data_IF_005884107852
#
_entry.id   IF_005884107852
#
_cell.length_a   1.000
_cell.length_b   1.000
_cell.length_c   1.000
_cell.angle_alpha   90.00
_cell.angle_beta   90.00
_cell.angle_gamma   90.00
#
_symmetry.space_group_name_H-M   'P 1'
#
loop_
_entity.id
_entity.type
_entity.pdbx_description
1 polymer ?
2 non-polymer ?
3 water ?
#
# COMPACT_ATOMS: atom_id res chain seq x y z
N UNK A 16 -6.99 20.86 37.82
CA UNK A 16 -6.22 22.10 38.17
C UNK A 16 -7.09 23.27 38.73
N UNK A 17 -8.30 23.55 38.19
CA UNK A 17 -9.15 24.57 38.89
C UNK A 17 -9.73 24.12 40.26
N UNK A 18 -9.88 25.07 41.19
CA UNK A 18 -10.48 24.73 42.47
C UNK A 18 -11.83 24.04 42.25
N UNK A 19 -11.93 22.80 42.74
CA UNK A 19 -13.12 21.95 42.56
C UNK A 19 -14.27 22.32 43.53
N UNK A 20 -15.00 23.37 43.16
CA UNK A 20 -16.13 23.91 43.90
C UNK A 20 -17.50 23.56 43.25
N UNK A 21 -18.63 23.79 43.94
CA UNK A 21 -19.92 23.74 43.24
C UNK A 21 -19.97 24.52 41.92
N UNK A 22 -19.51 25.77 41.92
CA UNK A 22 -19.62 26.63 40.75
C UNK A 22 -18.84 26.05 39.57
N UNK A 23 -17.68 25.46 39.85
CA UNK A 23 -16.92 24.77 38.82
C UNK A 23 -17.65 23.50 38.33
N UNK A 24 -18.21 22.72 39.26
CA UNK A 24 -18.99 21.57 38.90
C UNK A 24 -20.15 21.97 37.98
N UNK A 25 -20.80 23.10 38.27
CA UNK A 25 -21.88 23.63 37.41
C UNK A 25 -21.42 24.11 36.00
N UNK A 26 -20.27 24.77 35.91
CA UNK A 26 -19.61 25.08 34.64
C UNK A 26 -19.46 23.82 33.75
N UNK A 27 -18.94 22.74 34.31
CA UNK A 27 -18.72 21.49 33.59
C UNK A 27 -20.02 20.84 33.14
N UNK A 28 -21.02 20.90 34.00
CA UNK A 28 -22.33 20.38 33.62
C UNK A 28 -22.87 21.12 32.37
N UNK A 29 -22.72 22.46 32.36
CA UNK A 29 -23.04 23.27 31.20
C UNK A 29 -22.25 22.87 29.98
N UNK A 30 -20.93 22.61 30.16
CA UNK A 30 -20.07 22.25 29.01
C UNK A 30 -20.67 21.04 28.33
N UNK A 31 -20.82 19.97 29.10
CA UNK A 31 -21.47 18.75 28.69
C UNK A 31 -22.77 19.04 27.92
N UNK A 32 -23.61 19.93 28.46
CA UNK A 32 -24.91 20.23 27.86
C UNK A 32 -24.78 20.97 26.55
N UNK A 33 -23.83 21.90 26.49
CA UNK A 33 -23.65 22.77 25.32
C UNK A 33 -22.65 22.28 24.26
N UNK A 34 -22.10 21.07 24.45
CA UNK A 34 -21.11 20.43 23.55
C UNK A 34 -19.83 21.22 23.47
N UNK A 35 -19.38 21.66 24.63
CA UNK A 35 -18.11 22.33 24.80
C UNK A 35 -17.18 21.36 25.56
N UNK A 36 -15.94 21.20 25.09
CA UNK A 36 -14.92 20.47 25.86
C UNK A 36 -13.80 21.47 26.06
N UNK A 37 -13.42 21.72 27.33
CA UNK A 37 -12.37 22.69 27.61
C UNK A 37 -11.00 22.05 27.41
N UNK A 38 -9.99 22.85 27.11
CA UNK A 38 -8.76 22.27 26.71
C UNK A 38 -7.84 21.99 27.90
N UNK A 39 -8.17 22.58 29.04
CA UNK A 39 -7.37 22.47 30.27
C UNK A 39 -7.69 21.21 31.10
N UNK A 40 -8.72 20.47 30.67
CA UNK A 40 -8.94 19.15 31.20
C UNK A 40 -8.20 18.19 30.28
N UNK A 41 -7.72 18.65 29.14
CA UNK A 41 -7.20 17.68 28.19
C UNK A 41 -5.72 17.42 28.33
N UNK A 43 -3.37 18.60 25.36
CA UNK A 43 -2.11 17.98 25.84
C UNK A 43 -1.68 16.67 25.15
N UNK A 44 -2.50 15.61 25.33
CA UNK A 44 -2.52 14.40 24.45
C UNK A 44 -3.08 14.69 23.02
N UNK A 45 -3.79 15.81 22.91
CA UNK A 45 -4.31 16.32 21.64
C UNK A 45 -3.19 16.79 20.70
N UNK A 46 -2.03 17.16 21.28
CA UNK A 46 -0.81 17.66 20.58
C UNK A 46 0.49 17.05 21.15
N UNK A 47 0.84 15.84 20.66
CA UNK A 47 1.98 15.08 21.19
C UNK A 47 3.37 15.56 20.73
N UNK A 48 4.41 15.15 21.45
CA UNK A 48 5.78 15.61 21.19
C UNK A 48 6.25 15.16 19.80
N UNK A 49 5.83 13.96 19.41
CA UNK A 49 6.07 13.39 18.10
C UNK A 49 4.90 12.44 17.85
N UNK A 50 4.72 11.94 16.61
CA UNK A 50 3.56 11.08 16.41
C UNK A 50 3.55 9.87 17.30
N UNK A 51 2.38 9.54 17.82
CA UNK A 51 2.30 8.42 18.71
C UNK A 51 1.06 7.68 18.26
N UNK A 52 1.18 6.90 17.18
CA UNK A 52 0.04 6.14 16.64
C UNK A 52 -0.69 5.17 17.61
N UNK A 53 -1.95 4.91 17.28
CA UNK A 53 -2.76 3.92 17.96
C UNK A 53 -2.47 2.63 17.24
N UNK A 54 -2.31 2.73 15.91
CA UNK A 54 -1.84 1.61 15.09
C UNK A 54 -0.53 1.10 15.67
N UNK A 55 -0.33 -0.18 15.56
CA UNK A 55 0.81 -0.76 16.19
C UNK A 55 1.62 -1.46 15.10
N UNK A 56 2.97 -1.50 15.28
CA UNK A 56 3.68 -2.29 14.27
C UNK A 56 3.16 -3.75 14.36
N UNK A 57 3.06 -4.45 13.24
CA UNK A 57 2.49 -5.77 13.31
C UNK A 57 2.90 -6.51 12.07
N UNK A 58 2.99 -7.84 12.14
CA UNK A 58 3.40 -8.71 11.01
C UNK A 58 2.34 -9.79 10.79
N UNK A 59 2.03 -10.08 9.53
CA UNK A 59 1.13 -11.17 9.15
C UNK A 59 1.93 -12.19 8.34
N UNK A 60 1.86 -13.44 8.77
CA UNK A 60 2.62 -14.52 8.13
C UNK A 60 1.85 -15.01 6.91
N UNK A 61 2.50 -14.96 5.75
CA UNK A 61 1.91 -15.46 4.53
C UNK A 61 1.24 -16.83 4.68
N UNK A 62 1.91 -17.79 5.31
CA UNK A 62 1.34 -19.11 5.39
C UNK A 62 -0.01 -19.09 6.12
N UNK A 63 -0.15 -18.23 7.15
CA UNK A 63 -1.47 -17.97 7.78
C UNK A 63 -2.43 -17.38 6.74
N UNK A 64 -2.14 -16.20 6.19
CA UNK A 64 -3.02 -15.57 5.20
C UNK A 64 -3.39 -16.53 4.06
N UNK A 65 -2.46 -17.38 3.65
CA UNK A 65 -2.74 -18.34 2.60
C UNK A 65 -3.78 -19.38 3.02
N UNK A 66 -3.59 -20.02 4.19
CA UNK A 66 -4.50 -21.08 4.61
C UNK A 66 -5.95 -20.55 4.84
N UNK A 67 -6.05 -19.43 5.57
CA UNK A 67 -7.35 -18.74 5.72
C UNK A 67 -7.98 -18.24 4.41
N UNK A 68 -7.18 -17.79 3.45
CA UNK A 68 -7.73 -17.44 2.15
C UNK A 68 -8.27 -18.70 1.47
N UNK A 69 -7.57 -19.82 1.59
CA UNK A 69 -8.04 -21.05 0.96
C UNK A 69 -9.30 -21.51 1.62
N UNK A 70 -9.28 -21.52 2.94
CA UNK A 70 -10.47 -21.90 3.67
C UNK A 70 -11.63 -21.04 3.21
N UNK A 71 -11.46 -19.73 3.17
CA UNK A 71 -12.51 -18.86 2.65
C UNK A 71 -13.03 -19.30 1.28
N UNK A 72 -12.12 -19.64 0.37
CA UNK A 72 -12.51 -20.22 -0.92
C UNK A 72 -13.48 -21.40 -0.81
N UNK A 73 -13.25 -22.26 0.17
CA UNK A 73 -14.15 -23.36 0.39
C UNK A 73 -15.50 -22.93 0.97
N UNK A 74 -15.46 -22.12 2.03
CA UNK A 74 -16.65 -21.89 2.83
C UNK A 74 -17.56 -20.74 2.39
N UNK A 75 -17.10 -19.95 1.42
CA UNK A 75 -17.77 -18.71 1.12
C UNK A 75 -17.73 -18.58 -0.36
N UNK A 76 -18.71 -19.16 -1.09
CA UNK A 76 -18.77 -18.91 -2.54
C UNK A 76 -19.65 -17.66 -2.79
N UNK A 77 -19.87 -16.97 -1.67
CA UNK A 77 -20.40 -15.63 -1.53
C UNK A 77 -19.23 -14.66 -1.64
N UNK A 78 -18.51 -14.75 -2.75
CA UNK A 78 -17.44 -13.83 -3.05
C UNK A 78 -17.83 -12.84 -4.13
N UNK A 83 -17.27 -9.38 -1.68
CA UNK A 83 -16.43 -10.48 -2.21
C UNK A 83 -15.25 -10.89 -1.25
N UNK A 84 -14.56 -12.00 -1.58
CA UNK A 84 -13.65 -12.76 -0.68
C UNK A 84 -12.28 -12.09 -0.43
N UNK A 85 -12.27 -11.10 0.43
CA UNK A 85 -11.08 -10.33 0.77
C UNK A 85 -10.94 -10.32 2.29
N UNK A 86 -9.75 -10.71 2.73
CA UNK A 86 -9.35 -10.81 4.11
C UNK A 86 -8.56 -9.53 4.44
N UNK A 87 -9.21 -8.60 5.13
CA UNK A 87 -8.59 -7.30 5.49
C UNK A 87 -7.62 -7.44 6.64
N UNK A 88 -6.40 -6.95 6.47
CA UNK A 88 -5.46 -6.99 7.55
C UNK A 88 -5.86 -5.88 8.50
N UNK A 89 -6.15 -6.23 9.75
CA UNK A 89 -6.72 -5.29 10.74
C UNK A 89 -5.69 -5.00 11.83
N UNK A 90 -5.27 -3.76 11.92
CA UNK A 90 -4.27 -3.46 12.93
C UNK A 90 -4.81 -3.69 14.39
N UNK A 91 -3.99 -4.32 15.23
CA UNK A 91 -4.57 -4.58 16.54
C UNK A 91 -4.83 -3.32 17.34
N UNK A 92 -4.18 -2.21 17.01
CA UNK A 92 -4.40 -1.01 17.77
C UNK A 92 -5.54 -0.16 17.27
N UNK A 93 -6.20 -0.56 16.18
CA UNK A 93 -7.25 0.31 15.63
C UNK A 93 -8.70 -0.04 15.97
N UNK A 94 -8.92 -0.45 17.22
CA UNK A 94 -10.25 -0.53 17.81
C UNK A 94 -11.26 -1.38 17.02
N UNK A 95 -10.77 -2.45 16.39
CA UNK A 95 -11.62 -3.37 15.67
C UNK A 95 -11.90 -3.00 14.23
N UNK A 96 -11.38 -1.86 13.74
CA UNK A 96 -11.58 -1.43 12.31
C UNK A 96 -10.74 -2.23 11.30
N UNK A 97 -11.15 -2.25 10.06
CA UNK A 97 -10.51 -3.10 9.11
C UNK A 97 -9.31 -2.43 8.51
N UNK A 98 -8.72 -1.54 9.26
CA UNK A 98 -7.56 -0.73 8.85
C UNK A 98 -6.16 -1.31 9.19
N UNK A 99 -5.28 -1.55 8.21
CA UNK A 99 -3.92 -1.94 8.56
C UNK A 99 -3.16 -0.72 9.15
N UNK A 100 -3.65 0.50 8.85
CA UNK A 100 -3.10 1.74 9.39
C UNK A 100 -4.17 2.79 9.41
N UNK A 101 -3.90 3.98 9.97
CA UNK A 101 -4.99 4.99 9.96
C UNK A 101 -5.39 5.55 8.57
N UNK A 102 -4.49 5.40 7.60
CA UNK A 102 -4.73 5.82 6.20
C UNK A 102 -5.10 4.70 5.23
N UNK A 103 -4.51 3.52 5.41
CA UNK A 103 -4.55 2.45 4.40
C UNK A 103 -5.29 1.17 4.77
N UNK A 104 -5.95 0.56 3.79
CA UNK A 104 -6.49 -0.77 3.93
C UNK A 104 -5.57 -1.64 3.16
N UNK A 105 -5.35 -2.84 3.64
CA UNK A 105 -4.60 -3.83 2.89
C UNK A 105 -5.29 -5.16 3.12
N UNK A 106 -5.62 -5.87 2.05
CA UNK A 106 -6.34 -7.12 2.16
C UNK A 106 -5.81 -8.17 1.21
N UNK A 107 -6.07 -9.43 1.52
CA UNK A 107 -5.78 -10.51 0.57
C UNK A 107 -7.10 -10.92 -0.06
N UNK A 108 -7.16 -10.78 -1.39
CA UNK A 108 -8.31 -11.21 -2.12
C UNK A 108 -7.97 -12.47 -2.85
N UNK A 109 -8.85 -13.46 -2.68
CA UNK A 109 -8.69 -14.82 -3.19
C UNK A 109 -9.80 -15.11 -4.20
N UNK A 110 -9.44 -15.17 -5.47
CA UNK A 110 -10.43 -15.30 -6.51
C UNK A 110 -10.33 -16.71 -7.01
N UNK A 111 -11.49 -17.37 -7.05
CA UNK A 111 -11.57 -18.80 -7.30
C UNK A 111 -11.67 -19.13 -8.77
N UNK A 112 -11.45 -20.41 -9.11
CA UNK A 112 -11.69 -20.97 -10.43
C UNK A 112 -12.84 -20.30 -11.20
N UNK A 113 -12.51 -19.61 -12.30
CA UNK A 113 -13.53 -19.09 -13.25
C UNK A 113 -14.50 -17.98 -12.78
N UNK A 114 -14.39 -17.53 -11.53
CA UNK A 114 -15.25 -16.46 -10.94
C UNK A 114 -15.04 -15.04 -11.48
N UNK A 115 -16.04 -14.17 -11.27
CA UNK A 115 -16.00 -12.77 -11.71
C UNK A 115 -16.68 -11.79 -10.70
N UNK A 116 -16.54 -10.47 -10.95
CA UNK A 116 -17.27 -9.37 -10.26
C UNK A 116 -17.74 -8.36 -11.32
N UNK A 117 -18.89 -7.70 -11.10
CA UNK A 117 -19.24 -6.70 -12.13
C UNK A 117 -18.55 -5.35 -11.85
N UNK A 118 -18.74 -4.39 -12.75
CA UNK A 118 -18.11 -3.08 -12.65
C UNK A 118 -18.77 -2.12 -11.65
N UNK A 119 -17.94 -1.55 -10.78
CA UNK A 119 -18.30 -0.45 -9.91
C UNK A 119 -17.18 0.59 -9.90
N UNK A 120 -17.42 1.75 -9.31
CA UNK A 120 -16.38 2.76 -9.07
C UNK A 120 -16.58 3.40 -7.70
N UNK A 121 -15.47 3.73 -7.06
CA UNK A 121 -15.48 4.53 -5.84
C UNK A 121 -14.33 5.58 -5.89
N UNK A 122 -14.42 6.62 -5.07
CA UNK A 122 -13.47 7.73 -5.10
C UNK A 122 -12.19 7.31 -4.43
N UNK A 123 -12.28 6.29 -3.57
CA UNK A 123 -11.12 5.72 -2.91
C UNK A 123 -10.14 5.20 -3.96
N UNK A 124 -8.84 5.33 -3.74
CA UNK A 124 -7.86 4.86 -4.74
C UNK A 124 -7.35 3.48 -4.37
N UNK A 125 -6.98 2.70 -5.37
CA UNK A 125 -6.77 1.28 -5.13
C UNK A 125 -5.72 0.76 -6.05
N UNK A 126 -4.95 -0.20 -5.58
CA UNK A 126 -4.14 -1.00 -6.44
C UNK A 126 -4.33 -2.51 -6.07
N UNK A 127 -3.90 -3.37 -7.00
CA UNK A 127 -3.94 -4.81 -6.83
C UNK A 127 -2.56 -5.29 -7.24
N UNK A 128 -1.82 -5.85 -6.30
CA UNK A 128 -0.50 -6.37 -6.56
C UNK A 128 -0.55 -7.89 -6.47
N UNK A 129 -0.22 -8.56 -7.58
CA UNK A 129 -0.39 -10.01 -7.74
C UNK A 129 0.73 -10.86 -7.11
N UNK A 130 0.32 -11.75 -6.20
CA UNK A 130 1.24 -12.57 -5.38
C UNK A 130 1.60 -13.92 -6.06
N UNK A 131 0.59 -14.73 -6.33
CA UNK A 131 0.77 -15.87 -7.21
C UNK A 131 -0.51 -16.14 -7.92
N UNK A 132 -0.37 -16.53 -9.18
CA UNK A 132 -1.51 -16.79 -10.04
C UNK A 132 -1.25 -16.23 -11.41
N UNK A 133 -2.20 -16.41 -12.30
CA UNK A 133 -2.18 -15.79 -13.63
C UNK A 133 -3.52 -15.95 -14.31
N UNK A 134 -3.61 -15.38 -15.50
CA UNK A 134 -4.78 -15.54 -16.38
C UNK A 134 -6.06 -15.02 -15.77
N UNK A 135 -5.95 -13.93 -15.00
CA UNK A 135 -7.09 -13.12 -14.53
C UNK A 135 -6.97 -11.71 -15.10
N UNK A 136 -8.07 -11.17 -15.61
CA UNK A 136 -8.07 -9.80 -16.10
C UNK A 136 -8.87 -8.95 -15.14
N UNK A 137 -8.45 -7.70 -14.94
CA UNK A 137 -9.26 -6.67 -14.30
C UNK A 137 -9.58 -5.74 -15.42
N UNK A 138 -10.85 -5.40 -15.60
CA UNK A 138 -11.23 -4.56 -16.69
C UNK A 138 -11.44 -3.16 -16.15
N UNK A 139 -10.53 -2.26 -16.51
CA UNK A 139 -10.48 -0.91 -15.96
C UNK A 139 -11.02 0.08 -17.00
N UNK A 140 -12.13 0.70 -16.67
CA UNK A 140 -12.89 1.48 -17.65
C UNK A 140 -13.00 0.79 -19.01
N UNK A 141 -13.36 -0.50 -19.05
CA UNK A 141 -13.48 -1.24 -20.31
C UNK A 141 -12.20 -1.83 -20.94
N UNK A 142 -11.05 -1.48 -20.39
CA UNK A 142 -9.79 -1.91 -20.94
C UNK A 142 -9.28 -3.10 -20.10
N UNK A 143 -9.20 -4.31 -20.70
CA UNK A 143 -8.76 -5.48 -19.91
C UNK A 143 -7.25 -5.49 -19.72
N UNK A 144 -6.87 -5.47 -18.45
CA UNK A 144 -5.52 -5.53 -18.00
C UNK A 144 -5.36 -6.95 -17.45
N UNK A 145 -4.44 -7.71 -18.03
CA UNK A 145 -4.11 -9.08 -17.63
C UNK A 145 -3.31 -9.02 -16.32
N UNK A 146 -3.37 -10.07 -15.48
CA UNK A 146 -2.76 -10.03 -14.14
C UNK A 146 -1.82 -11.19 -13.98
N UNK A 147 -0.70 -10.99 -13.28
CA UNK A 147 0.36 -11.98 -13.25
C UNK A 147 1.30 -11.81 -12.07
N UNK A 148 1.88 -12.89 -11.58
CA UNK A 148 2.80 -12.84 -10.44
C UNK A 148 3.74 -11.62 -10.57
N UNK A 149 3.62 -10.68 -9.64
CA UNK A 149 4.57 -9.57 -9.59
C UNK A 149 4.08 -8.31 -10.25
N UNK A 150 2.90 -8.36 -10.87
CA UNK A 150 2.34 -7.17 -11.52
C UNK A 150 1.62 -6.31 -10.53
N UNK A 151 1.86 -5.01 -10.63
CA UNK A 151 1.06 -4.02 -9.90
C UNK A 151 0.02 -3.47 -10.86
N UNK A 152 -1.24 -3.52 -10.47
CA UNK A 152 -2.27 -2.91 -11.27
C UNK A 152 -2.88 -1.78 -10.49
N UNK A 153 -3.29 -0.74 -11.19
CA UNK A 153 -3.98 0.33 -10.54
C UNK A 153 -5.47 0.37 -10.88
N UNK A 154 -6.31 0.59 -9.88
CA UNK A 154 -7.64 1.02 -10.19
C UNK A 154 -7.92 2.41 -9.61
N UNK A 155 -7.41 3.48 -10.27
CA UNK A 155 -7.47 4.78 -9.62
C UNK A 155 -8.90 5.13 -9.26
N UNK A 156 -9.07 6.04 -8.31
CA UNK A 156 -10.39 6.45 -7.85
C UNK A 156 -11.28 6.83 -9.01
N UNK A 157 -12.51 6.32 -9.01
CA UNK A 157 -13.55 6.72 -9.97
C UNK A 157 -13.41 6.09 -11.37
N UNK A 158 -12.54 5.09 -11.46
CA UNK A 158 -12.44 4.22 -12.61
C UNK A 158 -13.25 2.99 -12.38
N UNK A 159 -14.18 2.75 -13.29
CA UNK A 159 -14.96 1.50 -13.29
C UNK A 159 -14.01 0.31 -13.29
N UNK A 160 -14.28 -0.67 -12.44
CA UNK A 160 -13.46 -1.87 -12.44
C UNK A 160 -14.23 -3.10 -11.97
N UNK A 161 -14.02 -4.16 -12.73
CA UNK A 161 -14.50 -5.49 -12.43
C UNK A 161 -13.52 -6.43 -13.11
N UNK A 162 -13.61 -7.70 -12.80
CA UNK A 162 -12.58 -8.60 -13.23
C UNK A 162 -13.17 -9.97 -13.62
N UNK A 163 -12.33 -10.82 -14.22
CA UNK A 163 -12.74 -12.21 -14.54
C UNK A 163 -11.55 -13.17 -14.57
N UNK A 164 -11.66 -14.29 -13.87
CA UNK A 164 -10.70 -15.39 -14.00
C UNK A 164 -11.00 -16.27 -15.23
N UNK A 165 -10.05 -16.38 -16.15
CA UNK A 165 -10.23 -17.12 -17.39
C UNK A 165 -9.46 -18.47 -17.29
N UNK A 166 -9.52 -19.11 -16.12
CA UNK A 166 -8.75 -20.30 -15.84
C UNK A 166 -9.39 -21.01 -14.67
N UNK A 167 -9.16 -22.32 -14.58
CA UNK A 167 -9.61 -23.16 -13.50
C UNK A 167 -8.85 -22.93 -12.18
N UNK A 168 -7.86 -22.02 -12.20
CA UNK A 168 -6.96 -21.85 -11.07
C UNK A 168 -7.36 -20.73 -10.11
N UNK A 169 -7.07 -20.89 -8.81
CA UNK A 169 -7.23 -19.71 -7.94
C UNK A 169 -6.16 -18.62 -8.23
N UNK A 170 -6.47 -17.35 -7.95
CA UNK A 170 -5.44 -16.29 -7.83
C UNK A 170 -5.56 -15.44 -6.57
N UNK A 171 -4.41 -15.06 -6.00
CA UNK A 171 -4.34 -14.24 -4.80
C UNK A 171 -3.56 -12.95 -5.03
N UNK A 172 -4.23 -11.82 -4.87
CA UNK A 172 -3.50 -10.57 -4.94
C UNK A 172 -3.65 -9.76 -3.68
N UNK A 173 -2.78 -8.80 -3.45
CA UNK A 173 -3.07 -7.89 -2.36
C UNK A 173 -3.87 -6.69 -2.87
N UNK A 174 -4.81 -6.26 -2.05
CA UNK A 174 -5.70 -5.21 -2.43
C UNK A 174 -5.40 -4.00 -1.55
N UNK A 175 -4.82 -2.93 -2.10
CA UNK A 175 -4.42 -1.77 -1.26
C UNK A 175 -5.24 -0.53 -1.53
N UNK A 176 -5.99 -0.04 -0.56
CA UNK A 176 -6.84 1.13 -0.77
C UNK A 176 -6.65 2.19 0.28
N UNK A 177 -7.04 3.43 -0.02
CA UNK A 177 -7.01 4.48 0.97
C UNK A 177 -8.36 4.57 1.68
N UNK A 178 -9.03 3.43 1.83
CA UNK A 178 -10.35 3.34 2.54
C UNK A 178 -10.40 3.99 3.93
N UNK A 179 -9.40 3.70 4.81
CA UNK A 179 -9.40 4.32 6.15
C UNK A 179 -9.27 5.83 6.10
N UNK A 180 -8.39 6.36 5.25
CA UNK A 180 -8.35 7.82 5.09
C UNK A 180 -9.73 8.29 4.60
N UNK A 181 -10.30 7.59 3.65
CA UNK A 181 -11.49 8.11 3.00
C UNK A 181 -12.73 8.05 3.88
N UNK A 182 -12.83 7.02 4.73
CA UNK A 182 -13.93 6.93 5.65
C UNK A 182 -13.86 7.98 6.75
N UNK A 183 -12.66 8.19 7.30
CA UNK A 183 -12.44 9.17 8.36
C UNK A 183 -12.52 10.62 7.89
N UNK A 184 -12.08 10.92 6.66
CA UNK A 184 -12.22 12.30 6.15
C UNK A 184 -13.52 12.64 5.37
N UNK A 185 -14.41 11.66 5.23
CA UNK A 185 -15.74 11.86 4.59
C UNK A 185 -15.69 12.21 3.11
N UNK A 186 -15.11 11.30 2.36
CA UNK A 186 -14.72 11.56 0.99
C UNK A 186 -15.28 10.47 0.03
N UNK A 187 -15.94 9.45 0.58
CA UNK A 187 -16.37 8.27 -0.20
C UNK A 187 -17.58 8.46 -1.12
N UNK A 188 -17.48 7.94 -2.34
CA UNK A 188 -18.61 7.86 -3.28
C UNK A 188 -18.49 6.53 -3.96
N UNK A 189 -19.61 6.00 -4.47
CA UNK A 189 -19.68 4.61 -4.99
C UNK A 189 -20.84 4.49 -5.96
N UNK A 190 -20.56 3.91 -7.13
CA UNK A 190 -21.62 3.60 -8.13
C UNK A 190 -21.46 2.18 -8.66
N UNK A 191 -22.59 1.58 -9.12
CA UNK A 191 -22.56 0.23 -9.73
C UNK A 191 -22.48 0.27 -11.26
N UNK A 199 -16.08 -10.28 -22.59
CA UNK A 199 -15.07 -10.89 -21.70
C UNK A 199 -13.68 -11.04 -22.33
N UNK A 200 -13.26 -10.08 -23.13
CA UNK A 200 -11.98 -10.20 -23.84
C UNK A 200 -10.73 -10.44 -22.93
N UNK A 201 -9.75 -11.13 -23.49
CA UNK A 201 -8.52 -11.44 -22.75
C UNK A 201 -7.22 -11.02 -23.46
N UNK A 202 -7.12 -9.76 -23.91
CA UNK A 202 -5.91 -9.39 -24.69
C UNK A 202 -4.64 -9.37 -23.82
N UNK A 203 -3.47 -9.64 -24.43
CA UNK A 203 -2.21 -9.84 -23.67
C UNK A 203 -1.67 -8.61 -22.91
N UNK A 204 -1.94 -7.42 -23.46
CA UNK A 204 -1.60 -6.16 -22.82
C UNK A 204 -2.77 -5.23 -23.09
N UNK A 205 -2.99 -4.30 -22.17
CA UNK A 205 -4.11 -3.37 -22.20
C UNK A 205 -3.83 -2.25 -23.18
N UNK A 206 -4.82 -1.42 -23.48
CA UNK A 206 -4.53 -0.21 -24.25
C UNK A 206 -3.54 0.71 -23.56
N UNK A 207 -3.82 1.03 -22.29
CA UNK A 207 -2.96 1.93 -21.50
C UNK A 207 -1.51 1.57 -21.72
N UNK A 208 -1.20 0.31 -21.48
CA UNK A 208 0.11 -0.26 -21.67
C UNK A 208 0.73 -0.05 -23.05
N UNK A 209 -0.01 -0.44 -24.07
CA UNK A 209 0.44 -0.37 -25.43
C UNK A 209 0.65 1.09 -25.79
N UNK A 210 -0.07 1.98 -25.14
CA UNK A 210 0.15 3.39 -25.36
C UNK A 210 1.26 4.02 -24.51
N UNK A 211 1.36 3.61 -23.23
CA UNK A 211 2.12 4.33 -22.19
C UNK A 211 3.38 3.68 -21.72
N UNK A 212 3.54 2.39 -22.00
CA UNK A 212 4.72 1.70 -21.54
C UNK A 212 5.87 1.69 -22.50
N UNK A 213 6.15 2.80 -23.18
CA UNK A 213 7.37 2.90 -24.01
C UNK A 213 8.24 4.00 -23.42
N UNK A 214 9.49 3.68 -23.05
CA UNK A 214 10.28 4.55 -22.19
C UNK A 214 10.55 5.92 -22.82
N UNK A 215 10.32 6.99 -22.07
CA UNK A 215 10.54 8.35 -22.57
C UNK A 215 9.69 8.82 -23.76
N UNK A 216 8.59 8.10 -24.06
CA UNK A 216 7.74 8.40 -25.21
C UNK A 216 6.31 8.70 -24.78
N UNK A 217 5.72 9.77 -25.34
CA UNK A 217 4.40 10.20 -24.96
C UNK A 217 3.48 10.41 -26.15
N UNK A 218 2.31 9.77 -26.13
CA UNK A 218 1.50 9.80 -27.29
C UNK A 218 0.88 11.17 -27.48
N UNK A 219 0.89 11.71 -28.70
CA UNK A 219 0.33 13.05 -28.95
C UNK A 219 -1.17 13.12 -28.59
N UNK A 220 -1.84 11.97 -28.55
CA UNK A 220 -3.23 11.89 -28.11
C UNK A 220 -3.35 12.03 -26.58
N UNK A 221 -2.26 11.91 -25.82
CA UNK A 221 -2.29 12.05 -24.36
C UNK A 221 -1.38 13.12 -23.78
N UNK A 222 -1.41 14.33 -24.35
CA UNK A 222 -0.62 15.46 -23.89
C UNK A 222 -1.17 16.12 -22.63
N UNK A 223 -2.46 15.87 -22.36
CA UNK A 223 -3.05 16.24 -21.05
C UNK A 223 -2.40 15.41 -19.89
N UNK A 224 -1.90 16.11 -18.87
CA UNK A 224 -1.51 15.45 -17.60
C UNK A 224 -2.69 14.85 -16.85
N UNK A 225 -2.44 13.87 -16.00
CA UNK A 225 -3.53 13.18 -15.34
C UNK A 225 -3.23 13.09 -13.85
N UNK A 226 -4.26 12.98 -13.01
CA UNK A 226 -4.01 12.99 -11.56
C UNK A 226 -3.54 11.62 -11.10
N UNK A 227 -4.10 10.57 -11.68
CA UNK A 227 -3.54 9.24 -11.48
C UNK A 227 -2.94 8.74 -12.79
N UNK A 228 -1.98 7.82 -12.68
CA UNK A 228 -1.37 7.18 -13.83
C UNK A 228 -2.35 6.58 -14.86
N UNK A 229 -2.04 6.70 -16.17
CA UNK A 229 -2.78 5.90 -17.16
C UNK A 229 -2.18 4.49 -17.45
N UNK A 230 -1.06 4.13 -16.80
CA UNK A 230 -0.50 2.79 -16.93
C UNK A 230 -1.40 1.81 -16.17
N UNK A 231 -2.02 0.89 -16.89
CA UNK A 231 -2.87 -0.07 -16.24
C UNK A 231 -2.08 -0.99 -15.35
N UNK A 232 -0.92 -1.47 -15.81
CA UNK A 232 -0.14 -2.48 -15.08
C UNK A 232 1.37 -2.28 -15.24
N UNK A 233 2.07 -2.41 -14.14
CA UNK A 233 3.49 -2.23 -14.12
C UNK A 233 3.99 -3.62 -14.02
N UNK A 234 4.37 -4.18 -15.16
CA UNK A 234 4.60 -5.59 -15.16
C UNK A 234 5.93 -6.00 -14.54
N UNK A 235 5.93 -7.21 -13.98
CA UNK A 235 7.03 -7.67 -13.19
C UNK A 235 8.37 -7.55 -13.94
N UNK A 236 8.38 -7.96 -15.21
CA UNK A 236 9.60 -7.90 -16.03
C UNK A 236 10.34 -6.59 -15.85
N UNK A 237 9.65 -5.46 -16.08
CA UNK A 237 10.25 -4.12 -16.01
C UNK A 237 10.82 -3.83 -14.62
N UNK A 238 10.02 -4.07 -13.59
CA UNK A 238 10.47 -3.94 -12.21
C UNK A 238 11.75 -4.73 -11.95
N UNK A 239 11.73 -6.01 -12.33
CA UNK A 239 12.88 -6.91 -12.16
C UNK A 239 14.12 -6.45 -12.92
N UNK A 240 13.92 -6.20 -14.21
CA UNK A 240 14.91 -5.60 -15.08
C UNK A 240 15.54 -4.31 -14.47
N UNK A 241 14.71 -3.34 -14.11
CA UNK A 241 15.21 -2.09 -13.45
C UNK A 241 16.09 -2.37 -12.22
N UNK A 242 15.60 -3.19 -11.30
CA UNK A 242 16.29 -3.45 -10.06
C UNK A 242 17.64 -4.09 -10.28
N UNK A 243 17.68 -5.00 -11.26
CA UNK A 243 18.90 -5.72 -11.61
C UNK A 243 19.92 -4.79 -12.26
N UNK A 244 19.47 -3.87 -13.11
CA UNK A 244 20.40 -2.88 -13.68
C UNK A 244 21.00 -1.97 -12.61
N UNK A 245 20.24 -1.64 -11.57
CA UNK A 245 20.77 -0.85 -10.45
C UNK A 245 21.82 -1.60 -9.68
N UNK A 246 21.71 -2.93 -9.65
CA UNK A 246 22.70 -3.75 -8.93
C UNK A 246 24.00 -3.91 -9.73
N UNK A 247 23.84 -4.15 -11.03
CA UNK A 247 24.95 -4.20 -11.95
C UNK A 247 25.73 -2.87 -11.95
N UNK A 248 25.03 -1.74 -11.91
CA UNK A 248 25.69 -0.42 -11.88
C UNK A 248 26.54 -0.24 -10.61
N UNK A 249 26.05 -0.74 -9.48
CA UNK A 249 26.82 -0.67 -8.23
C UNK A 249 28.18 -1.41 -8.38
N UNK A 250 28.10 -2.64 -8.88
CA UNK A 250 29.24 -3.48 -9.24
C UNK A 250 30.24 -2.73 -10.10
N UNK A 251 29.77 -1.78 -10.91
CA UNK A 251 30.61 -1.11 -11.88
C UNK A 251 30.97 0.27 -11.39
N UNK A 252 30.74 0.53 -10.11
CA UNK A 252 31.10 1.81 -9.53
C UNK A 252 30.26 3.00 -10.00
N UNK A 253 29.09 2.74 -10.58
CA UNK A 253 28.18 3.83 -10.98
C UNK A 253 27.14 4.13 -9.92
N UNK A 254 26.80 5.42 -9.72
CA UNK A 254 25.60 5.77 -8.90
C UNK A 254 24.24 5.25 -9.47
N UNK A 255 23.42 4.66 -8.60
CA UNK A 255 22.21 3.94 -9.00
C UNK A 255 21.46 3.61 -7.72
N UNK A 256 22.05 2.74 -6.90
CA UNK A 256 21.43 2.32 -5.65
C UNK A 256 21.13 3.50 -4.72
N UNK A 257 20.09 3.39 -3.89
CA UNK A 257 19.79 4.48 -2.93
C UNK A 257 20.75 4.42 -1.80
N UNK A 258 21.06 3.21 -1.39
CA UNK A 258 22.01 3.02 -0.35
C UNK A 258 22.85 1.83 -0.78
N UNK A 259 24.04 1.63 -0.15
CA UNK A 259 24.83 0.52 -0.69
C UNK A 259 24.11 -0.83 -0.52
N UNK A 260 23.99 -1.59 -1.61
CA UNK A 260 23.35 -2.91 -1.58
C UNK A 260 21.84 -2.84 -1.80
N UNK A 261 21.30 -1.63 -1.65
CA UNK A 261 19.86 -1.37 -1.65
C UNK A 261 19.45 -0.80 -2.99
N UNK A 262 18.98 -1.65 -3.91
CA UNK A 262 18.35 -1.15 -5.16
C UNK A 262 16.86 -0.86 -4.93
N UNK A 263 16.26 0.04 -5.70
CA UNK A 263 14.88 0.47 -5.45
C UNK A 263 14.28 1.39 -6.51
N UNK A 264 12.98 1.20 -6.80
CA UNK A 264 12.24 2.04 -7.77
C UNK A 264 10.93 2.49 -7.18
N UNK A 265 10.44 3.65 -7.61
CA UNK A 265 9.11 4.13 -7.23
C UNK A 265 8.26 3.92 -8.46
N UNK A 266 7.04 3.40 -8.31
CA UNK A 266 6.10 3.32 -9.43
C UNK A 266 5.53 4.73 -9.65
N UNK A 267 5.47 5.17 -10.89
CA UNK A 267 5.10 6.57 -11.17
C UNK A 267 4.08 6.80 -12.28
N UNK A 268 3.34 7.92 -12.13
CA UNK A 268 2.43 8.38 -13.18
C UNK A 268 3.23 9.02 -14.35
N UNK A 269 3.25 8.40 -15.54
CA UNK A 269 4.23 8.96 -16.47
C UNK A 269 3.91 10.36 -17.05
N UNK A 270 2.69 10.85 -16.86
CA UNK A 270 2.34 12.17 -17.41
C UNK A 270 3.01 13.25 -16.59
N UNK A 271 3.47 12.83 -15.42
CA UNK A 271 3.74 13.77 -14.33
C UNK A 271 5.09 13.59 -13.68
N UNK A 272 5.58 12.36 -13.65
CA UNK A 272 6.79 12.01 -12.93
C UNK A 272 6.52 11.65 -11.48
N UNK A 273 5.31 11.88 -11.01
CA UNK A 273 5.00 11.81 -9.56
C UNK A 273 4.37 10.50 -9.14
N UNK A 274 3.62 10.50 -8.05
CA UNK A 274 3.12 9.22 -7.52
C UNK A 274 1.96 8.67 -8.34
N UNK A 275 1.73 7.36 -8.24
CA UNK A 275 0.67 6.68 -9.04
C UNK A 275 -0.71 7.23 -8.80
N UNK A 276 -1.04 7.46 -7.53
CA UNK A 276 -2.37 7.96 -7.23
C UNK A 276 -2.27 9.12 -6.21
N UNK A 277 -3.29 9.97 -6.11
CA UNK A 277 -3.02 11.08 -5.21
C UNK A 277 -2.71 10.67 -3.76
N UNK A 278 -3.16 9.48 -3.33
CA UNK A 278 -3.12 9.13 -1.89
C UNK A 278 -2.14 8.05 -1.50
N UNK A 279 -1.64 7.32 -2.48
CA UNK A 279 -0.84 6.16 -2.23
C UNK A 279 0.44 6.19 -3.03
N UNK A 280 1.52 5.81 -2.36
CA UNK A 280 2.80 5.63 -3.01
C UNK A 280 3.09 4.13 -3.11
N UNK A 281 3.67 3.71 -4.22
CA UNK A 281 4.12 2.33 -4.35
C UNK A 281 5.55 2.37 -4.79
N UNK A 282 6.34 1.47 -4.22
CA UNK A 282 7.72 1.28 -4.58
C UNK A 282 8.03 -0.22 -4.64
N UNK A 283 9.22 -0.56 -5.13
CA UNK A 283 9.72 -1.90 -5.00
C UNK A 283 11.19 -1.87 -4.65
N UNK A 284 11.58 -2.67 -3.65
CA UNK A 284 12.94 -2.68 -3.14
C UNK A 284 13.56 -4.06 -3.34
N UNK A 285 14.86 -4.09 -3.67
CA UNK A 285 15.67 -5.29 -3.80
C UNK A 285 16.95 -5.11 -3.01
N UNK A 286 17.12 -5.82 -1.90
CA UNK A 286 18.37 -5.75 -1.10
C UNK A 286 19.33 -6.93 -1.38
N UNK A 287 20.59 -6.61 -1.59
CA UNK A 287 21.60 -7.64 -1.82
C UNK A 287 21.84 -8.37 -0.50
N UNK A 288 21.94 -9.68 -0.56
CA UNK A 288 22.30 -10.48 0.61
C UNK A 288 23.33 -9.81 1.56
N UNK A 289 22.96 -9.69 2.84
CA UNK A 289 23.80 -9.07 3.86
C UNK A 289 23.53 -7.59 4.19
N UNK A 290 22.79 -6.91 3.31
CA UNK A 290 22.50 -5.49 3.46
C UNK A 290 21.58 -5.24 4.63
N UNK A 291 21.88 -4.22 5.41
CA UNK A 291 21.03 -3.83 6.52
C UNK A 291 20.76 -2.33 6.33
N UNK A 292 19.52 -1.90 6.31
CA UNK A 292 19.26 -0.48 5.98
C UNK A 292 19.47 0.38 7.24
N UNK A 293 19.66 1.68 7.07
CA UNK A 293 19.79 2.56 8.24
C UNK A 293 18.37 2.79 8.82
N UNK A 294 18.27 2.92 10.12
CA UNK A 294 16.99 3.10 10.75
C UNK A 294 16.37 4.42 10.32
N UNK A 295 15.12 4.34 9.85
CA UNK A 295 14.33 5.52 9.49
C UNK A 295 13.16 5.69 10.42
N UNK A 296 12.88 6.94 10.76
CA UNK A 296 11.60 7.36 11.24
C UNK A 296 10.97 8.18 10.12
N UNK A 297 9.85 7.74 9.58
CA UNK A 297 9.18 8.57 8.61
C UNK A 297 7.76 8.86 9.05
N UNK A 298 7.24 10.04 8.74
CA UNK A 298 5.87 10.43 9.11
C UNK A 298 4.96 9.74 8.16
N UNK A 299 3.83 9.23 8.68
CA UNK A 299 2.84 8.51 7.88
C UNK A 299 3.15 7.04 7.92
N UNK A 300 2.24 6.21 7.43
CA UNK A 300 2.45 4.78 7.50
C UNK A 300 2.83 4.12 6.18
N UNK A 301 3.44 2.95 6.26
CA UNK A 301 3.89 2.19 5.08
C UNK A 301 3.64 0.69 5.31
N UNK A 302 3.31 -0.03 4.25
CA UNK A 302 3.23 -1.48 4.32
C UNK A 302 4.24 -2.12 3.35
N UNK A 303 4.82 -3.25 3.77
CA UNK A 303 5.73 -3.97 2.92
C UNK A 303 5.23 -5.38 2.76
N UNK A 304 5.50 -5.95 1.61
CA UNK A 304 5.32 -7.36 1.43
C UNK A 304 6.65 -7.87 0.92
N UNK A 305 7.05 -9.03 1.45
CA UNK A 305 8.23 -9.80 0.97
C UNK A 305 7.85 -10.57 -0.30
N UNK A 306 8.40 -10.17 -1.43
CA UNK A 306 8.05 -10.80 -2.65
C UNK A 306 8.88 -12.06 -2.83
N UNK A 307 10.14 -12.04 -2.39
CA UNK A 307 11.09 -13.12 -2.64
C UNK A 307 12.26 -13.04 -1.66
N UNK A 308 12.78 -14.18 -1.22
CA UNK A 308 13.94 -14.15 -0.32
C UNK A 308 13.58 -14.12 1.14
N UNK A 309 14.61 -13.96 1.97
CA UNK A 309 14.45 -14.10 3.43
C UNK A 309 15.20 -12.99 4.11
N UNK A 310 14.76 -12.61 5.30
CA UNK A 310 15.44 -11.55 6.05
C UNK A 310 14.62 -11.17 7.25
N UNK A 311 14.81 -9.95 7.75
CA UNK A 311 14.11 -9.56 8.95
C UNK A 311 13.75 -8.08 8.87
N UNK A 312 12.78 -7.65 9.68
CA UNK A 312 12.60 -6.24 9.98
C UNK A 312 12.89 -5.95 11.45
N UNK A 313 13.30 -4.73 11.71
CA UNK A 313 13.39 -4.26 13.06
C UNK A 313 12.42 -3.11 13.13
N UNK A 314 11.48 -3.22 14.05
CA UNK A 314 10.53 -2.14 14.30
C UNK A 314 10.53 -1.91 15.80
N UNK A 315 10.73 -0.66 16.22
CA UNK A 315 10.86 -0.31 17.63
C UNK A 315 11.90 -1.19 18.31
N UNK A 316 13.04 -1.37 17.67
CA UNK A 316 14.04 -2.27 18.19
C UNK A 316 13.71 -3.74 18.22
N UNK A 317 12.55 -4.17 17.72
CA UNK A 317 12.23 -5.60 17.77
C UNK A 317 12.35 -6.34 16.46
N UNK A 318 13.27 -7.29 16.39
CA UNK A 318 13.56 -8.05 15.16
C UNK A 318 12.53 -9.10 14.94
N UNK A 319 11.95 -9.13 13.75
CA UNK A 319 11.05 -10.22 13.34
C UNK A 319 11.60 -10.83 12.06
N UNK A 320 11.90 -12.13 12.09
CA UNK A 320 12.29 -12.90 10.89
C UNK A 320 11.13 -12.93 9.85
N UNK A 321 11.47 -12.95 8.56
CA UNK A 321 10.53 -12.71 7.48
C UNK A 321 10.72 -13.68 6.32
N UNK A 322 9.62 -14.33 5.94
CA UNK A 322 9.57 -15.25 4.79
C UNK A 322 8.73 -14.70 3.66
N UNK A 323 8.84 -15.37 2.51
CA UNK A 323 8.17 -14.99 1.26
C UNK A 323 6.64 -14.85 1.47
N UNK A 324 6.10 -13.69 1.06
CA UNK A 324 4.69 -13.36 1.19
C UNK A 324 4.29 -12.63 2.46
N UNK A 325 5.18 -12.58 3.46
CA UNK A 325 4.87 -11.94 4.75
C UNK A 325 4.65 -10.44 4.55
N UNK A 326 3.75 -9.89 5.33
CA UNK A 326 3.44 -8.50 5.22
C UNK A 326 3.59 -7.92 6.60
N UNK A 327 4.00 -6.65 6.63
CA UNK A 327 4.12 -5.90 7.91
C UNK A 327 3.87 -4.39 7.74
N UNK A 328 3.47 -3.76 8.85
CA UNK A 328 3.11 -2.34 8.86
C UNK A 328 3.95 -1.53 9.83
N UNK A 329 4.31 -0.33 9.39
CA UNK A 329 5.17 0.56 10.15
C UNK A 329 4.38 1.88 10.31
N UNK A 330 3.64 2.03 11.41
CA UNK A 330 2.92 3.30 11.62
C UNK A 330 3.84 4.54 11.65
N UNK A 331 3.25 5.72 11.44
CA UNK A 331 3.97 6.99 11.53
C UNK A 331 5.04 7.01 12.63
N UNK A 332 6.29 7.30 12.24
CA UNK A 332 7.41 7.58 13.13
C UNK A 332 7.98 6.41 13.89
N UNK A 333 7.52 5.20 13.58
CA UNK A 333 8.10 4.02 14.16
C UNK A 333 9.48 3.79 13.51
N UNK A 334 10.57 3.72 14.30
CA UNK A 334 11.89 3.48 13.72
C UNK A 334 11.93 2.07 13.14
N UNK A 335 12.32 1.96 11.87
CA UNK A 335 12.32 0.70 11.14
C UNK A 335 13.58 0.49 10.34
N UNK A 336 13.87 -0.76 10.02
CA UNK A 336 15.03 -1.10 9.20
C UNK A 336 14.83 -2.51 8.70
N UNK A 337 15.47 -2.86 7.59
CA UNK A 337 15.31 -4.18 6.98
C UNK A 337 16.68 -4.87 6.80
N UNK A 338 16.75 -6.21 6.94
CA UNK A 338 17.99 -6.97 6.66
C UNK A 338 17.79 -8.12 5.74
N UNK A 339 18.61 -8.16 4.71
CA UNK A 339 18.46 -9.18 3.71
C UNK A 339 19.36 -10.33 4.12
N UNK A 340 18.78 -11.51 4.31
CA UNK A 340 19.59 -12.71 4.50
C UNK A 340 20.02 -13.22 3.13
N UNK A 341 19.10 -13.77 2.35
CA UNK A 341 19.35 -13.96 0.92
C UNK A 341 19.14 -12.60 0.23
N UNK A 342 18.93 -12.60 -1.08
CA UNK A 342 18.55 -11.40 -1.81
C UNK A 342 17.05 -11.17 -1.51
N UNK A 343 16.70 -9.99 -1.02
CA UNK A 343 15.41 -9.70 -0.41
C UNK A 343 14.59 -8.74 -1.32
N UNK A 344 13.61 -9.26 -2.04
CA UNK A 344 12.69 -8.46 -2.82
C UNK A 344 11.44 -8.07 -2.00
N UNK A 345 11.05 -6.79 -2.03
CA UNK A 345 9.94 -6.31 -1.21
C UNK A 345 9.06 -5.26 -1.89
N UNK A 346 7.77 -5.52 -1.99
CA UNK A 346 6.93 -4.53 -2.60
C UNK A 346 6.47 -3.60 -1.51
N UNK A 347 6.36 -2.30 -1.81
CA UNK A 347 6.03 -1.27 -0.77
C UNK A 347 4.85 -0.32 -1.08
N UNK A 348 4.04 -0.06 -0.08
CA UNK A 348 3.10 1.07 -0.21
C UNK A 348 2.96 1.93 1.02
N UNK A 349 2.54 3.18 0.82
CA UNK A 349 2.49 4.15 1.89
C UNK A 349 1.48 5.25 1.59
N UNK A 350 1.27 6.13 2.58
CA UNK A 350 0.43 7.34 2.50
C UNK A 350 1.30 8.60 2.36
N UNK A 351 2.57 8.39 2.04
CA UNK A 351 3.50 9.47 1.91
C UNK A 351 2.98 10.57 0.97
N UNK A 352 2.24 10.21 -0.13
CA UNK A 352 1.79 11.31 -0.98
C UNK A 352 0.81 12.21 -0.25
N UNK A 353 0.07 11.69 0.74
CA UNK A 353 -0.80 12.56 1.53
C UNK A 353 0.06 13.48 2.43
N UNK A 354 1.06 12.92 3.11
CA UNK A 354 1.92 13.72 3.97
C UNK A 354 2.68 14.78 3.19
N UNK A 355 3.25 14.41 2.05
CA UNK A 355 4.02 15.35 1.22
C UNK A 355 3.15 16.46 0.64
N UNK A 356 1.98 16.09 0.12
CA UNK A 356 1.09 17.11 -0.44
C UNK A 356 0.70 18.15 0.61
N UNK A 357 0.57 17.76 1.87
CA UNK A 357 0.17 18.69 2.92
C UNK A 357 1.33 19.30 3.78
N UNK A 358 2.58 19.06 3.35
CA UNK A 358 3.79 19.53 4.07
C UNK A 358 3.91 18.96 5.47
N UNK A 359 3.64 17.67 5.65
CA UNK A 359 3.65 17.08 6.96
C UNK A 359 4.78 16.10 7.09
N UNK A 360 5.45 15.84 5.97
CA UNK A 360 6.48 14.79 5.95
C UNK A 360 7.75 15.22 6.68
N UNK A 361 8.31 14.30 7.47
CA UNK A 361 9.61 14.51 8.10
C UNK A 361 10.36 13.18 8.11
N UNK A 362 11.67 13.27 8.06
CA UNK A 362 12.47 12.06 7.98
C UNK A 362 13.69 12.17 8.89
N UNK A 363 13.91 11.13 9.71
CA UNK A 363 15.15 10.95 10.47
C UNK A 363 15.83 9.68 9.99
N UNK A 364 17.07 9.82 9.54
CA UNK A 364 17.93 8.71 9.12
C UNK A 364 19.13 8.66 10.08
N UNK A 365 19.54 7.48 10.53
CA UNK A 365 20.75 7.33 11.36
C UNK A 365 22.04 7.77 10.67
N UNK A 366 22.81 8.65 11.31
CA UNK A 366 24.05 9.20 10.71
C UNK A 366 23.80 10.13 9.53
N UNK A 367 23.05 11.21 9.77
CA UNK A 367 22.76 12.24 8.76
C UNK A 367 22.18 13.51 9.39
X LIG B 1 -13.46 -1.84 -5.88
#
# INVERSE_FOLDING_TARGET
MQNEKLDHESVTQAMQPKDTPELRALYKSFEEESIIPLWTQLGDLMPIHPKSKAVPHVWKWSTLLRLARKSGELVPVGRGGERRALGLANPGLGGNAYISPTMYAGIQYLGPRETAPEHRHSQNAFRFVVEGEGVWTVVNGDPVRMSRGDLLLTPGWCFHGHMNDTDQPMAWIDGLDIPFSQQMDVGFFEFGSDRVTDYATPNFSRGERLWCHPGLRPLSGLQNTVASPIGAYRWEFTDRALTEQLLLEDEGQPATVAPGHAAIRYVNPTTGGDVMPTLRCEFHRLRAGTETATRNEVGSTVFQVFEGAGAVVMNGETTKLEKGDMFVVPSWVPWSLQAETQFDLFRFSDAPIMEALSFMRTKIEGQ
FE FE
#
